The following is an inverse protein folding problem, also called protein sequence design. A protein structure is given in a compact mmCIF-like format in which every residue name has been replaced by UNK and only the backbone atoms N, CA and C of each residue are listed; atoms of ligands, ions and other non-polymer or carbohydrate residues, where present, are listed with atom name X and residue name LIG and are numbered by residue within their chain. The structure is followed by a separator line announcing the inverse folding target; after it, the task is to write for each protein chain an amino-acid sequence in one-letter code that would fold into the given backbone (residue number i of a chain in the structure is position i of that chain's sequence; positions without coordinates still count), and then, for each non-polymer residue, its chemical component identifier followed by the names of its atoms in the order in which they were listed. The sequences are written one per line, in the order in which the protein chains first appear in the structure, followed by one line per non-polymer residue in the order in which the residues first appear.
data_IF_408436115328
#
_entry.id   IF_408436115328
#
_cell.length_a   1.000
_cell.length_b   1.000
_cell.length_c   1.000
_cell.angle_alpha   90.00
_cell.angle_beta   90.00
_cell.angle_gamma   90.00
#
_symmetry.space_group_name_H-M   'P 1'
#
loop_
_entity.id
_entity.type
_entity.pdbx_description
1 polymer ?
#
# COMPACT_ATOMS: atom_id res chain seq x y z
N UNK A 1 -12.54 8.19 2.96
CA UNK A 1 -11.89 9.08 2.99
C UNK A 1 -12.02 10.00 4.20
N UNK A 2 -12.52 10.23 4.59
CA UNK A 2 -12.97 10.67 5.76
C UNK A 2 -11.95 10.10 7.05
N UNK A 3 -12.04 8.62 6.97
CA UNK A 3 -10.80 8.26 8.13
C UNK A 3 -9.24 8.42 7.89
N UNK A 4 -9.23 8.68 6.35
CA UNK A 4 -7.76 8.78 6.50
C UNK A 4 -7.46 10.62 6.66
N UNK A 5 -8.84 11.73 6.54
CA UNK A 5 -8.52 12.53 7.08
C UNK A 5 -8.33 12.91 8.52
N UNK A 6 -8.65 11.77 9.23
CA UNK A 6 -9.00 12.22 10.85
C UNK A 6 -7.67 11.17 10.91
N UNK A 7 -7.24 10.47 10.53
CA UNK A 7 -5.66 9.72 10.55
C UNK A 7 -4.60 10.76 10.51
N UNK A 8 -4.85 11.41 9.32
CA UNK A 8 -3.83 12.64 9.40
C UNK A 8 -3.60 13.63 10.32
N UNK A 9 -4.85 14.37 10.92
CA UNK A 9 -5.14 15.37 11.58
C UNK A 9 -4.91 14.72 13.06
N UNK A 10 -4.78 13.35 13.29
CA UNK A 10 -4.58 12.97 14.62
C UNK A 10 -2.58 12.59 14.44
N UNK A 11 -2.27 12.66 13.58
CA UNK A 11 -0.86 11.87 13.31
C UNK A 11 -0.39 13.84 13.72
N UNK A 12 -1.37 14.64 13.29
CA UNK A 12 -0.35 15.75 13.22
C UNK A 12 -0.15 16.64 14.37
N UNK A 13 -1.44 16.13 15.00
CA UNK A 13 -1.83 16.53 16.76
C UNK A 13 -0.16 16.05 18.08
N UNK A 14 -0.34 14.67 17.51
CA UNK A 14 0.33 13.99 17.79
C UNK A 14 2.31 14.16 17.74
N UNK A 15 2.22 15.01 16.65
CA UNK A 15 3.52 15.80 16.44
C UNK A 15 3.57 17.43 16.84
N UNK A 16 2.74 17.74 17.04
CA UNK A 16 2.40 18.94 17.55
C UNK A 16 2.74 19.01 18.88
N UNK A 17 2.44 17.88 19.73
CA UNK A 17 2.16 17.43 21.18
C UNK A 17 4.28 17.15 20.97
N UNK A 18 4.35 16.43 20.78
CA UNK A 18 5.94 15.77 20.61
C UNK A 18 6.77 17.11 20.61
N UNK A 19 6.44 18.10 19.18
CA UNK A 19 7.34 19.04 19.15
C UNK A 19 7.09 20.41 20.09
N UNK A 20 5.71 20.23 20.79
CA UNK A 20 5.92 21.37 22.16
C UNK A 20 6.72 20.44 23.40
N UNK A 21 6.50 19.02 23.82
CA UNK A 21 7.27 18.64 24.39
C UNK A 21 9.00 18.84 24.39
N UNK A 22 9.47 18.51 22.92
CA UNK A 22 10.41 19.16 22.68
C UNK A 22 10.97 20.77 23.08
N UNK A 23 10.43 21.42 22.84
CA UNK A 23 10.70 22.91 23.13
C UNK A 23 10.69 23.43 24.36
N UNK A 24 9.96 22.67 25.17
CA UNK A 24 10.28 22.84 26.70
C UNK A 24 11.36 22.51 27.54
N UNK A 25 11.74 20.94 26.52
CA UNK A 25 12.85 20.45 27.20
C UNK A 25 14.06 21.19 26.48
N UNK A 26 13.91 21.62 25.38
CA UNK A 26 15.14 22.76 25.33
C UNK A 26 14.87 23.72 25.97
N UNK A 27 14.21 24.50 26.30
CA UNK A 27 13.98 25.82 27.14
C UNK A 27 14.26 25.48 28.23
N UNK A 28 14.29 24.33 29.27
CA UNK A 28 14.80 23.71 30.19
C UNK A 28 16.23 23.69 30.34
N UNK A 29 16.60 22.99 29.10
CA UNK A 29 18.11 22.69 29.55
C UNK A 29 18.91 23.97 28.95
N UNK A 30 18.56 24.79 28.47
CA UNK A 30 19.21 26.00 27.91
C UNK A 30 18.79 27.00 29.82
N UNK A 31 17.84 27.06 30.30
CA UNK A 31 17.75 27.50 31.66
C UNK A 31 18.71 26.95 32.66
N UNK A 32 18.96 25.90 32.64
CA UNK A 32 19.55 25.02 33.22
C UNK A 32 21.43 25.11 32.83
N UNK A 33 21.56 25.49 31.82
CA UNK A 33 22.69 25.89 31.22
C UNK A 33 22.98 27.17 31.81
N UNK A 34 22.26 28.67 31.55
CA UNK A 34 22.18 29.37 31.60
C UNK A 34 22.28 29.99 32.97
N UNK A 35 21.91 29.45 34.27
CA UNK A 35 21.97 29.29 35.86
C UNK A 35 23.35 29.07 35.78
N UNK A 36 24.20 28.47 35.50
CA UNK A 36 25.46 27.72 35.71
C UNK A 36 25.59 27.17 37.11
N UNK A 37 26.66 26.85 37.19
CA UNK A 37 26.88 26.29 38.71
C UNK A 37 27.51 27.38 39.58
N UNK A 38 26.38 28.37 40.23
CA UNK A 38 26.29 29.07 40.39
C UNK A 38 26.13 28.56 42.54
N UNK A 39 27.50 28.41 42.66
CA UNK A 39 27.85 28.72 44.25
C UNK A 39 27.16 27.91 45.20
N UNK A 40 27.92 27.15 45.78
CA UNK A 40 28.45 26.00 46.41
C UNK A 40 29.34 25.05 46.62
N UNK A 41 30.31 25.00 47.53
CA UNK A 41 31.12 23.85 47.90
C UNK A 41 29.92 22.48 48.78
N UNK A 42 30.44 21.69 48.63
CA UNK A 42 29.67 20.23 49.15
C UNK A 42 28.57 19.65 48.10
N UNK A 43 28.64 18.11 47.85
CA UNK A 43 27.61 17.64 47.78
C UNK A 43 27.23 17.07 46.07
N UNK A 44 27.84 16.01 45.95
CA UNK A 44 28.03 14.85 44.96
C UNK A 44 26.20 14.84 44.58
N UNK A 45 25.73 14.78 43.17
CA UNK A 45 24.36 15.04 43.02
C UNK A 45 23.99 16.34 41.91
N UNK A 46 24.68 17.22 41.73
CA UNK A 46 24.40 18.04 40.95
C UNK A 46 24.05 17.81 39.00
N UNK A 47 25.34 16.77 39.27
CA UNK A 47 25.61 15.98 37.54
C UNK A 47 24.68 15.78 36.99
N UNK A 48 23.52 15.26 37.78
CA UNK A 48 22.15 14.35 37.33
C UNK A 48 21.24 14.86 36.25
N UNK A 49 20.82 16.08 36.47
CA UNK A 49 19.19 16.57 35.98
C UNK A 49 19.75 17.12 34.67
N UNK A 50 20.69 17.71 34.30
CA UNK A 50 21.45 17.89 32.96
C UNK A 50 21.63 16.61 32.00
N UNK A 51 22.82 15.93 32.44
CA UNK A 51 22.78 14.52 32.18
C UNK A 51 21.45 14.15 31.43
N UNK A 52 20.44 13.81 32.50
CA UNK A 52 19.20 13.40 32.36
C UNK A 52 18.24 13.89 31.39
N UNK A 53 18.43 15.52 30.80
CA UNK A 53 17.65 15.92 30.12
C UNK A 53 18.17 15.49 28.85
N UNK A 54 19.44 15.84 28.68
CA UNK A 54 20.14 15.26 27.03
C UNK A 54 19.99 14.17 26.95
N UNK A 55 19.86 12.48 28.32
CA UNK A 55 19.53 11.88 27.63
C UNK A 55 18.10 11.43 26.90
N UNK A 56 17.32 12.46 27.70
CA UNK A 56 16.02 12.09 27.26
C UNK A 56 15.70 12.83 25.92
N UNK A 57 16.60 13.57 25.10
CA UNK A 57 16.32 14.31 23.54
C UNK A 57 16.87 13.55 22.60
N UNK A 58 17.72 12.74 22.69
CA UNK A 58 17.85 11.81 22.14
C UNK A 58 16.91 10.85 21.96
N UNK A 59 16.16 9.77 22.15
CA UNK A 59 14.27 8.91 21.83
C UNK A 59 13.58 9.99 21.49
N UNK A 60 13.65 11.33 22.11
CA UNK A 60 12.75 12.29 21.35
C UNK A 60 12.71 12.70 20.22
N UNK A 61 13.59 13.20 20.00
CA UNK A 61 14.49 12.80 18.21
C UNK A 61 14.02 12.25 17.55
N UNK A 62 14.52 10.96 17.66
CA UNK A 62 14.33 9.74 17.07
C UNK A 62 12.34 9.59 16.70
N UNK A 63 11.83 9.64 17.79
CA UNK A 63 10.66 9.52 17.60
C UNK A 63 10.24 10.53 16.78
N UNK A 64 10.21 12.31 17.16
CA UNK A 64 9.62 12.87 16.41
C UNK A 64 10.60 12.97 14.89
N UNK A 65 11.18 12.50 14.32
CA UNK A 65 11.63 11.75 13.15
C UNK A 65 10.79 10.49 12.47
N UNK A 66 10.28 9.95 13.11
CA UNK A 66 9.86 8.48 12.67
C UNK A 66 8.20 9.21 12.54
N UNK A 67 7.84 9.66 13.51
CA UNK A 67 6.33 10.69 13.37
C UNK A 67 6.27 11.18 12.10
N UNK A 68 7.15 12.15 11.56
CA UNK A 68 7.76 13.20 11.08
C UNK A 68 7.48 12.09 9.69
N UNK A 69 8.20 11.26 9.34
CA UNK A 69 8.28 10.47 7.81
C UNK A 69 6.76 9.54 7.88
N UNK A 70 6.10 8.71 8.88
CA UNK A 70 4.96 8.73 8.74
C UNK A 70 3.51 9.49 8.49
N UNK A 71 3.83 10.84 9.22
CA UNK A 71 2.85 12.18 8.57
C UNK A 71 3.33 12.13 7.02
N UNK A 72 4.39 12.47 6.33
CA UNK A 72 4.78 12.35 5.52
C UNK A 72 4.30 11.55 4.23
N UNK A 73 4.50 10.12 4.63
CA UNK A 73 4.12 9.14 3.58
C UNK A 73 2.24 9.30 3.72
N UNK A 74 1.61 9.04 5.24
CA UNK A 74 0.19 9.62 4.82
C UNK A 74 -0.61 10.31 3.97
N UNK A 75 0.28 11.88 3.93
CA UNK A 75 -0.09 12.76 3.14
C UNK A 75 -0.20 12.10 1.84
N UNK A 76 1.32 12.07 1.57
CA UNK A 76 0.95 10.95 0.23
C UNK A 76 0.27 10.25 0.08
N UNK A 77 0.22 9.26 0.85
CA UNK A 77 -1.11 8.59 0.46
C UNK A 77 -2.05 8.84 -0.03
N UNK A 78 -2.66 9.85 1.06
CA UNK A 78 -4.25 10.83 0.87
C UNK A 78 -4.09 11.36 -0.53
N UNK A 79 -2.67 12.43 -0.80
CA UNK A 79 -2.77 12.87 -2.10
C UNK A 79 -2.92 11.65 -3.13
N UNK A 80 -2.23 10.72 -3.10
CA UNK A 80 -2.45 9.75 -4.33
C UNK A 80 -4.02 9.23 -4.20
N UNK A 81 -4.73 8.97 -3.31
CA UNK A 81 -5.57 8.58 -2.90
C UNK A 81 -6.99 9.61 -3.71
N UNK A 82 -6.49 11.10 -3.40
CA UNK A 82 -7.64 11.90 -3.77
C UNK A 82 -7.51 12.19 -5.80
N UNK A 83 -5.74 12.10 -5.83
CA UNK A 83 -5.40 11.34 -7.37
C UNK A 83 -6.27 10.14 -7.90
N UNK A 84 -6.10 9.35 -7.08
CA UNK A 84 -6.38 8.37 -7.70
C UNK A 84 -8.17 8.36 -8.03
N UNK A 85 -8.82 8.73 -7.00
CA UNK A 85 -10.53 9.04 -7.21
C UNK A 85 -10.44 9.62 -8.41
N UNK A 86 -9.91 10.48 -8.84
CA UNK A 86 -10.14 11.07 -10.18
C UNK A 86 -9.48 9.97 -11.42
N UNK A 87 -9.20 9.02 -11.17
CA UNK A 87 -8.69 8.00 -12.44
C UNK A 87 -9.87 7.02 -12.04
N UNK A 88 -11.30 7.19 -13.34
CA UNK A 88 -11.77 5.97 -12.84
C UNK A 88 -11.59 4.64 -13.66
N UNK A 89 -12.46 3.57 -13.04
CA UNK A 89 -11.86 2.64 -13.28
C UNK A 89 -11.27 2.19 -14.22
N UNK A 90 -10.65 1.44 -14.99
CA UNK A 90 -10.25 1.95 -16.47
C UNK A 90 -11.07 0.46 -17.06
N UNK A 91 -12.33 1.22 -17.56
CA UNK A 91 -13.31 0.17 -18.05
C UNK A 91 -12.49 -0.45 -19.75
N UNK A 92 -12.15 -1.79 -19.57
CA UNK A 92 -11.44 -2.72 -20.01
C UNK A 92 -12.44 -2.62 -21.48
N UNK A 93 -12.52 -1.59 -21.83
CA UNK A 93 -12.83 -1.48 -23.29
C UNK A 93 -12.32 -2.39 -24.22
N UNK A 94 -12.82 -3.87 -24.31
CA UNK A 94 -12.39 -5.13 -25.36
C UNK A 94 -12.57 -3.99 -26.93
N UNK A 95 -11.18 -4.34 -27.40
CA UNK A 95 -11.23 -3.81 -28.96
C UNK A 95 -11.94 -4.57 -29.76
N UNK A 96 -12.64 -4.00 -30.64
CA UNK A 96 -13.89 -4.04 -31.57
C UNK A 96 -13.32 -5.62 -32.55
N UNK A 97 -12.30 -6.10 -32.48
CA UNK A 97 -11.55 -7.43 -33.21
C UNK A 97 -11.70 -8.72 -32.34
N UNK A 98 -11.29 -7.86 -30.61
CA UNK A 98 -11.29 -8.91 -29.41
C UNK A 98 -13.19 -9.37 -28.82
N UNK A 99 -14.16 -8.77 -28.98
CA UNK A 99 -15.28 -8.84 -29.17
C UNK A 99 -15.54 -9.77 -30.53
N UNK A 100 -15.78 -9.65 -31.61
CA UNK A 100 -15.55 -10.08 -32.85
C UNK A 100 -14.92 -11.99 -32.72
N UNK A 101 -13.53 -11.96 -31.99
CA UNK A 101 -13.15 -13.22 -32.01
C UNK A 101 -14.08 -14.26 -30.98
N UNK A 102 -14.53 -12.96 -29.17
CA UNK A 102 -14.83 -13.90 -28.26
C UNK A 102 -16.58 -14.55 -29.37
N UNK A 103 -17.18 -13.66 -29.97
CA UNK A 103 -18.39 -14.13 -30.52
C UNK A 103 -18.28 -14.92 -31.65
N UNK A 104 -16.85 -15.03 -32.21
CA UNK A 104 -16.57 -16.17 -33.15
C UNK A 104 -16.64 -17.76 -32.36
N UNK A 105 -15.49 -17.41 -31.58
CA UNK A 105 -15.33 -18.60 -30.55
C UNK A 105 -16.52 -19.51 -30.00
N UNK A 106 -17.66 -18.71 -29.58
CA UNK A 106 -18.85 -19.24 -28.61
C UNK A 106 -19.55 -19.33 -29.61
N UNK A 107 -19.68 -18.99 -31.28
CA UNK A 107 -20.72 -19.34 -32.03
C UNK A 107 -19.93 -20.83 -32.49
N UNK A 108 -19.20 -21.31 -32.52
CA UNK A 108 -18.00 -21.87 -32.83
C UNK A 108 -17.91 -23.56 -31.53
N UNK A 109 -18.42 -23.07 -30.11
CA UNK A 109 -18.39 -23.36 -29.31
C UNK A 109 -20.04 -24.09 -29.25
N UNK A 110 -21.39 -23.50 -29.43
CA UNK A 110 -22.40 -23.83 -29.51
C UNK A 110 -22.67 -24.51 -30.84
N UNK A 111 -21.88 -24.16 -31.90
CA UNK A 111 -22.03 -25.61 -33.15
C UNK A 111 -21.28 -27.07 -32.57
N UNK A 112 -20.28 -27.22 -31.73
CA UNK A 112 -20.04 -28.52 -31.28
C UNK A 112 -20.87 -28.67 -30.49
N UNK A 113 -21.84 -28.15 -29.34
CA UNK A 113 -22.28 -28.35 -28.43
C UNK A 113 -24.07 -28.95 -29.35
N UNK A 114 -24.33 -28.36 -30.35
CA UNK A 114 -25.47 -28.69 -30.65
C UNK A 114 -25.13 -30.43 -31.70
N UNK A 115 -24.02 -30.18 -32.48
CA UNK A 115 -23.42 -31.39 -33.49
C UNK A 115 -23.00 -32.58 -31.85
N UNK A 116 -22.59 -32.47 -30.82
CA UNK A 116 -22.71 -33.29 -30.11
C UNK A 116 -24.00 -33.82 -29.10
N UNK A 117 -25.04 -33.00 -29.18
CA UNK A 117 -26.80 -32.69 -29.04
C UNK A 117 -26.96 -33.98 -30.08
N UNK A 118 -27.09 -33.70 -31.12
CA UNK A 118 -27.71 -34.14 -32.27
C UNK A 118 -26.79 -35.85 -32.59
N UNK A 119 -25.65 -35.97 -32.37
CA UNK A 119 -24.77 -37.14 -32.18
C UNK A 119 -25.04 -38.15 -31.32
N UNK A 120 -25.55 -37.49 -30.08
CA UNK A 120 -26.13 -38.10 -28.90
C UNK A 120 -27.33 -38.67 -29.82
N UNK A 121 -28.56 -37.62 -29.90
CA UNK A 121 -29.58 -38.38 -30.14
C UNK A 121 -29.51 -38.84 -31.23
N UNK A 122 -28.65 -39.17 -32.66
CA UNK A 122 -28.87 -39.98 -33.29
C UNK A 122 -27.78 -41.37 -33.26
N UNK A 123 -27.49 -41.17 -31.53
CA UNK A 123 -26.62 -42.44 -31.73
C UNK A 123 -27.16 -43.48 -30.83
N UNK A 124 -28.81 -43.58 -30.49
CA UNK A 124 -29.02 -44.99 -30.30
C UNK A 124 -29.31 -45.82 -31.16
N UNK A 125 -27.86 -45.96 -31.54
CA UNK A 125 -27.54 -47.37 -33.04
C UNK A 125 -26.06 -47.15 -33.65
N UNK A 126 -25.37 -47.96 -33.36
CA UNK A 126 -24.36 -48.31 -33.74
C UNK A 126 -23.30 -47.87 -33.59
N UNK A 127 -21.87 -48.91 -32.83
CA UNK A 127 -20.35 -48.66 -32.72
C UNK A 127 -19.74 -47.84 -34.01
N UNK A 128 -18.64 -47.26 -33.44
CA UNK A 128 -17.50 -46.80 -34.41
C UNK A 128 -16.25 -46.09 -33.81
N UNK A 129 -15.51 -46.89 -33.43
CA UNK A 129 -14.45 -46.59 -32.94
C UNK A 129 -13.71 -45.15 -34.04
N UNK A 130 -13.26 -44.11 -33.68
CA UNK A 130 -12.71 -43.24 -35.01
C UNK A 130 -11.08 -43.78 -35.02
N UNK A 131 -10.55 -44.47 -36.57
CA UNK A 131 -9.16 -44.75 -36.47
C UNK A 131 -8.23 -43.39 -36.55
N UNK A 132 -7.34 -43.58 -35.56
CA UNK A 132 -6.17 -42.60 -35.37
C UNK A 132 -5.55 -41.91 -36.33
N UNK A 133 -5.31 -41.38 -37.50
CA UNK A 133 -4.61 -40.89 -38.51
C UNK A 133 -4.04 -39.77 -37.52
N UNK A 134 -2.62 -40.63 -37.37
CA UNK A 134 -1.56 -39.10 -36.89
C UNK A 134 -1.17 -39.00 -38.23
N UNK A 135 -0.75 -37.78 -38.77
CA UNK A 135 -0.31 -37.62 -39.79
C UNK A 135 0.61 -36.26 -39.39
N UNK A 136 1.72 -36.71 -38.84
CA UNK A 136 3.12 -35.66 -38.73
C UNK A 136 3.85 -35.43 -40.42
N UNK A 137 3.59 -33.88 -40.65
CA UNK A 137 4.89 -33.36 -40.81
C UNK A 137 4.98 -32.15 -40.49
N UNK A 138 5.74 -31.59 -40.04
CA UNK A 138 6.63 -30.91 -40.12
C UNK A 138 6.77 -29.65 -40.78
N UNK A 139 7.42 -28.34 -39.90
CA UNK A 139 8.59 -27.97 -39.75
C UNK A 139 9.28 -27.10 -41.23
N UNK A 140 8.56 -25.79 -40.91
CA UNK A 140 9.40 -24.57 -41.47
C UNK A 140 9.75 -24.13 -43.18
N UNK A 141 9.56 -23.21 -43.69
CA UNK A 141 10.54 -21.92 -43.78
C UNK A 141 9.01 -20.83 -44.42
#
# INVERSE_FOLDING_TARGET
MEDLGAAVEAADHEFQTLNKRYKALVVEMEATSRRGPSGSAAAEGGGSSSTQLSQALGPLLDELEAKAKQLNLLKQVFQQAANSSINPPRRIVHSPEAIRRKTASLRLLQGYRQLESEAKNKGSGGSASPPLRVRATGFFH
#
